data_IF_782600074590
#
_entry.id   IF_782600074590
#
_cell.length_a   1.000
_cell.length_b   1.000
_cell.length_c   1.000
_cell.angle_alpha   90.00
_cell.angle_beta   90.00
_cell.angle_gamma   90.00
#
_symmetry.space_group_name_H-M   'P 1'
#
loop_
_entity.id
_entity.type
_entity.pdbx_description
1 polymer ?
#
# COMPACT_ATOMS: atom_id res chain seq x y z
N UNK A 1 6.85 10.99 13.07
CA UNK A 1 6.71 11.42 12.11
C UNK A 1 5.12 12.18 11.08
N UNK A 2 5.29 13.49 11.02
CA UNK A 2 3.75 13.93 10.61
C UNK A 2 3.96 13.23 9.19
N UNK A 3 2.97 12.30 8.76
CA UNK A 3 2.99 12.03 7.69
C UNK A 3 2.12 13.26 6.78
N UNK A 4 2.16 13.87 5.71
CA UNK A 4 1.65 14.59 4.84
C UNK A 4 0.20 13.73 3.87
N UNK A 5 -0.74 14.13 3.86
CA UNK A 5 -1.41 13.47 2.82
C UNK A 5 -1.24 13.21 1.79
N UNK A 6 -0.61 13.88 1.33
CA UNK A 6 0.36 13.01 -0.02
C UNK A 6 0.99 12.06 -0.14
N UNK A 7 2.11 11.58 1.20
CA UNK A 7 2.29 10.70 1.75
C UNK A 7 1.95 9.48 2.17
N UNK A 8 0.98 9.76 2.61
CA UNK A 8 -0.18 8.13 2.68
C UNK A 8 -0.93 8.23 1.59
N UNK A 9 -1.70 9.17 1.01
CA UNK A 9 -2.64 9.07 -0.35
C UNK A 9 -1.44 8.09 -1.35
N UNK A 10 -0.20 8.71 -1.72
CA UNK A 10 0.53 7.85 -3.24
C UNK A 10 1.01 6.41 -2.83
N UNK A 11 1.37 6.20 -1.68
CA UNK A 11 1.84 4.57 -1.61
C UNK A 11 0.69 3.92 -1.19
N UNK A 12 -0.39 4.61 -0.88
CA UNK A 12 -1.58 3.69 -0.62
C UNK A 12 -2.59 3.39 -2.14
N UNK A 13 -2.49 4.62 -3.34
CA UNK A 13 -2.98 4.11 -4.55
C UNK A 13 -1.83 3.53 -5.35
N UNK A 14 -0.41 3.14 -5.16
CA UNK A 14 0.68 2.43 -5.84
C UNK A 14 0.29 0.99 -5.24
N UNK A 15 -0.22 0.62 -3.45
CA UNK A 15 -0.37 -0.61 -3.17
C UNK A 15 -1.60 -1.12 -3.85
N UNK A 16 -3.15 -0.32 -4.40
CA UNK A 16 -3.84 -0.64 -4.74
C UNK A 16 -3.61 -1.15 -6.50
N UNK A 17 -2.88 -0.63 -7.13
CA UNK A 17 -3.31 -0.66 -8.68
C UNK A 17 -2.29 -1.57 -9.16
N UNK A 18 -1.37 -1.65 -9.05
CA UNK A 18 -0.05 -3.46 -8.88
C UNK A 18 0.03 -4.57 -8.83
N UNK A 19 -0.77 -4.96 -7.36
CA UNK A 19 -0.29 -6.77 -7.11
C UNK A 19 -0.95 -6.93 -7.78
N UNK A 20 -2.18 -7.13 -7.85
CA UNK A 20 -3.36 -8.25 -8.53
C UNK A 20 -2.79 -8.79 -10.05
N UNK A 21 -2.63 -7.72 -10.72
CA UNK A 21 -2.17 -8.24 -12.57
C UNK A 21 -0.53 -8.81 -12.14
N UNK A 22 -0.04 -8.66 -11.92
CA UNK A 22 1.57 -9.49 -11.65
C UNK A 22 1.02 -10.79 -11.03
N UNK A 23 0.50 -10.90 -9.94
CA UNK A 23 -0.04 -12.36 -10.03
C UNK A 23 -0.95 -13.11 -10.63
N UNK A 24 -1.77 -12.56 -11.25
CA UNK A 24 -2.94 -13.57 -12.31
C UNK A 24 -1.86 -13.68 -13.54
N UNK A 25 -0.88 -12.94 -14.18
CA UNK A 25 0.17 -13.12 -14.90
C UNK A 25 1.14 -14.58 -15.12
N UNK A 26 0.79 -14.91 -13.16
CA UNK A 26 1.48 -16.08 -13.13
C UNK A 26 1.09 -17.10 -13.12
N UNK A 27 1.29 -17.98 -14.30
CA UNK A 27 0.60 -19.54 -14.71
C UNK A 27 0.83 -20.69 -13.75
N UNK A 28 -0.54 -21.42 -13.15
CA UNK A 28 -0.21 -22.53 -12.07
C UNK A 28 -0.10 -23.39 -12.86
N UNK A 29 1.33 -24.54 -12.58
CA UNK A 29 1.64 -25.23 -13.10
C UNK A 29 0.66 -26.76 -12.41
N UNK A 30 0.59 -26.43 -11.09
CA UNK A 30 -0.18 -27.41 -10.64
C UNK A 30 -1.18 -27.46 -9.84
N UNK A 31 -2.53 -27.79 -9.27
CA UNK A 31 -3.73 -27.97 -8.33
C UNK A 31 -3.35 -26.84 -7.28
N UNK A 32 -2.32 -27.63 -6.65
CA UNK A 32 -1.89 -26.89 -5.32
C UNK A 32 -1.26 -25.50 -5.51
N UNK A 33 -0.98 -25.05 -6.60
CA UNK A 33 -0.35 -23.98 -6.86
C UNK A 33 -1.61 -22.53 -7.58
N UNK A 34 -2.02 -23.38 -7.87
CA UNK A 34 -3.55 -22.77 -8.47
C UNK A 34 -4.43 -22.07 -6.88
N UNK A 35 -4.32 -23.08 -6.06
CA UNK A 35 -4.78 -23.22 -4.74
C UNK A 35 -4.25 -22.08 -4.18
N UNK A 36 -2.74 -21.92 -3.91
CA UNK A 36 -1.89 -21.44 -3.33
C UNK A 36 -2.31 -19.86 -4.23
N UNK A 37 -2.26 -19.50 -5.33
CA UNK A 37 -2.69 -18.17 -6.15
C UNK A 37 -3.71 -17.86 -5.73
N UNK A 38 -4.55 -18.41 -5.47
CA UNK A 38 -6.57 -18.14 -4.85
C UNK A 38 -6.23 -17.39 -3.73
N UNK A 39 -5.93 -17.85 -3.51
CA UNK A 39 -5.76 -17.56 -1.65
C UNK A 39 -4.85 -16.05 -1.71
N UNK A 40 -3.76 -16.00 -2.49
CA UNK A 40 -2.86 -14.87 -2.29
C UNK A 40 -3.67 -13.46 -2.86
N UNK A 41 -4.35 -14.40 -3.95
CA UNK A 41 -5.39 -12.85 -4.74
C UNK A 41 -6.61 -12.58 -3.87
N UNK A 42 -6.77 -13.71 -2.69
CA UNK A 42 -8.03 -13.31 -2.15
C UNK A 42 -7.58 -12.26 -1.04
N UNK A 43 -6.11 -12.53 -0.40
CA UNK A 43 -5.29 -11.48 0.92
C UNK A 43 -5.19 -10.22 0.07
N UNK A 44 -5.02 -10.29 -1.35
CA UNK A 44 -4.40 -8.73 -2.09
C UNK A 44 -6.03 -8.25 -2.25
N UNK A 45 -6.79 -8.88 -2.40
CA UNK A 45 -8.13 -8.06 -2.59
C UNK A 45 -8.74 -7.72 -1.47
N UNK A 46 -8.76 -8.58 -0.11
CA UNK A 46 -8.64 -7.91 1.26
C UNK A 46 -7.97 -6.43 2.00
N UNK A 47 -6.58 -6.29 1.20
CA UNK A 47 -5.65 -5.75 1.73
C UNK A 47 -6.37 -4.21 0.72
N UNK A 48 -6.22 -4.39 -0.59
CA UNK A 48 -6.88 -3.54 -1.58
C UNK A 48 -8.03 -2.84 -1.25
N UNK A 49 -9.67 -3.74 -0.43
CA UNK A 49 -10.21 -2.96 0.07
C UNK A 49 -10.29 -2.04 1.35
N UNK A 50 -9.22 -2.63 2.33
CA UNK A 50 -8.79 -2.48 3.15
C UNK A 50 -8.30 -0.52 2.89
N UNK A 51 -7.16 -0.71 2.52
CA UNK A 51 -6.18 0.52 1.68
C UNK A 51 -7.41 1.69 1.01
N UNK A 52 -8.53 1.17 0.35
CA UNK A 52 -9.38 1.74 0.02
C UNK A 52 -10.26 2.34 0.72
N UNK A 53 -10.64 1.71 1.44
CA UNK A 53 -11.51 2.44 2.75
C UNK A 53 -10.86 3.43 3.63
N UNK A 54 -9.36 3.35 3.99
CA UNK A 54 -8.57 4.33 4.77
C UNK A 54 -8.54 5.58 3.52
N UNK A 55 -8.21 5.22 2.22
CA UNK A 55 -8.30 6.46 1.19
C UNK A 55 -9.39 7.21 1.09
N UNK A 56 -10.42 6.56 1.14
CA UNK A 56 -12.02 7.15 1.38
C UNK A 56 -12.30 8.01 2.38
N UNK A 57 -11.75 7.72 3.45
CA UNK A 57 -11.82 8.05 4.86
C UNK A 57 -10.68 9.63 4.57
N UNK A 58 -9.53 9.35 4.38
CA UNK A 58 -8.76 10.40 3.96
C UNK A 58 -9.24 11.50 3.37
N UNK A 59 -9.76 11.80 1.83
CA UNK A 59 -10.47 12.35 1.14
C UNK A 59 -11.55 12.90 1.72
N UNK A 60 -12.49 12.46 2.53
CA UNK A 60 -13.81 12.96 3.12
C UNK A 60 -13.44 14.31 3.81
N UNK A 61 -11.50 13.82 4.12
CA UNK A 61 -11.02 15.62 5.50
C UNK A 61 -12.00 15.54 6.32
N UNK A 62 -12.17 14.54 7.58
CA UNK A 62 -13.14 14.64 8.61
C UNK A 62 -11.91 15.87 9.62
N UNK A 63 -10.56 15.66 8.95
CA UNK A 63 -10.21 16.78 10.35
C UNK A 63 -9.85 17.77 9.77
N UNK A 64 -9.84 18.13 8.54
CA UNK A 64 -9.57 19.33 7.66
C UNK A 64 -7.65 18.96 7.81
N UNK A 65 -7.24 17.60 7.46
CA UNK A 65 -5.62 17.38 7.71
C UNK A 65 -5.35 17.97 5.92
N UNK A 66 -6.35 17.94 5.32
CA UNK A 66 -5.97 18.14 3.74
C UNK A 66 -6.08 20.06 3.32
N UNK A 67 -6.80 20.57 4.20
CA UNK A 67 -7.13 21.87 3.92
C UNK A 67 -5.92 22.32 4.32
N UNK A 68 -5.79 22.11 5.44
CA UNK A 68 -4.38 22.49 6.25
C UNK A 68 -3.36 22.56 5.52
N UNK A 69 -2.87 21.13 4.83
CA UNK A 69 -1.34 20.92 4.02
C UNK A 69 -1.75 21.87 2.80
N UNK A 70 -2.80 21.90 2.38
CA UNK A 70 -2.86 22.86 0.88
C UNK A 70 -2.51 24.36 1.44
N UNK A 71 -3.27 24.66 2.90
CA UNK A 71 -2.68 26.03 3.15
C UNK A 71 -1.18 25.90 3.37
N UNK A 72 -0.74 25.09 3.99
CA UNK A 72 0.78 24.86 4.27
C UNK A 72 1.66 24.99 3.24
N UNK A 73 1.17 24.39 2.11
CA UNK A 73 1.44 24.40 0.81
C UNK A 73 1.73 25.34 0.42
N UNK A 74 0.19 26.41 0.12
CA UNK A 74 -0.08 27.61 -0.74
C UNK A 74 0.77 28.73 -0.08
N UNK A 75 1.46 28.89 0.68
CA UNK A 75 2.26 30.14 1.48
C UNK A 75 1.61 31.16 1.23
N UNK A 76 0.22 31.38 1.72
CA UNK A 76 -0.17 32.62 2.06
C UNK A 76 -0.06 33.07 2.96
N UNK A 77 0.78 34.03 3.18
CA UNK A 77 1.11 35.30 4.09
C UNK A 77 0.17 36.33 4.06
N UNK A 78 -0.09 36.68 5.21
CA UNK A 78 -1.19 37.63 6.03
C UNK A 78 -1.41 38.69 4.81
N UNK A 79 -0.04 39.15 3.62
CA UNK A 79 0.08 40.44 2.98
C UNK A 79 -0.10 39.92 1.53
N UNK A 80 -0.86 38.69 1.24
CA UNK A 80 -1.10 38.22 -0.27
C UNK A 80 -0.16 37.54 -1.09
N UNK A 81 0.68 37.81 -0.86
CA UNK A 81 2.08 37.46 -1.27
C UNK A 81 2.55 36.32 -1.42
N UNK A 82 2.53 35.22 -1.77
CA UNK A 82 2.42 34.03 -2.70
C UNK A 82 4.23 33.61 -2.27
N UNK A 83 5.03 33.25 -1.18
CA UNK A 83 6.29 32.81 -1.04
C UNK A 83 6.28 31.47 -1.30
N UNK A 84 5.65 30.63 -2.27
CA UNK A 84 6.06 28.77 -2.31
C UNK A 84 7.42 28.39 -2.48
N UNK A 85 7.82 28.52 -2.53
CA UNK A 85 9.00 28.47 -3.05
C UNK A 85 10.03 28.30 -1.45
N UNK A 86 10.25 29.50 -1.55
CA UNK A 86 10.93 29.69 0.27
C UNK A 86 10.03 28.43 1.58
N UNK A 87 8.85 28.60 1.75
CA UNK A 87 8.32 27.92 2.22
C UNK A 87 8.60 26.35 2.26
N UNK A 88 8.59 26.17 0.93
CA UNK A 88 8.85 24.35 0.69
C UNK A 88 10.34 24.03 1.42
N UNK A 89 11.15 25.12 0.68
CA UNK A 89 12.78 24.81 1.15
C UNK A 89 12.64 24.80 3.02
N UNK A 90 12.10 25.86 3.00
CA UNK A 90 12.09 25.78 4.56
C UNK A 90 11.06 24.60 5.46
N UNK A 91 10.40 24.31 4.79
CA UNK A 91 9.89 22.54 4.90
C UNK A 91 11.10 21.70 4.63
N UNK A 92 11.47 21.34 3.65
CA UNK A 92 12.12 20.31 3.68
C UNK A 92 13.31 20.36 4.82
N UNK A 93 13.79 21.85 5.26
CA UNK A 93 14.78 21.75 6.09
C UNK A 93 14.23 21.52 7.29
N UNK A 94 13.11 21.62 7.80
CA UNK A 94 12.92 21.69 9.13
C UNK A 94 12.30 20.31 9.03
N UNK A 95 11.87 18.91 8.17
CA UNK A 95 11.56 17.61 7.97
C UNK A 95 12.84 16.98 7.90
N UNK A 96 13.89 17.83 7.66
CA UNK A 96 14.87 16.29 8.37
C UNK A 96 15.34 15.84 6.59
N UNK A 97 14.65 15.90 5.09
CA UNK A 97 14.44 14.98 4.36
C UNK A 97 15.86 14.88 4.11
N UNK A 98 17.16 16.50 3.81
CA UNK A 98 18.45 16.29 3.29
C UNK A 98 18.87 15.50 4.05
N UNK A 99 19.08 15.69 5.49
CA UNK A 99 19.64 14.64 6.31
C UNK A 99 19.41 13.22 6.23
N UNK A 100 17.95 13.04 6.35
CA UNK A 100 17.58 11.68 6.22
C UNK A 100 18.07 10.65 4.83
N UNK A 101 17.89 11.35 3.62
CA UNK A 101 18.84 11.44 2.47
C UNK A 101 19.88 11.28 2.37
N UNK A 102 20.91 12.07 2.96
CA UNK A 102 22.31 11.83 2.89
C UNK A 102 22.44 10.33 4.22
N UNK A 103 21.75 10.35 4.70
CA UNK A 103 22.05 8.86 5.81
C UNK A 103 21.53 7.64 4.75
N UNK A 104 20.83 7.78 4.35
CA UNK A 104 19.65 6.59 3.39
C UNK A 104 19.97 6.70 2.07
N UNK A 105 21.26 7.59 1.42
CA UNK A 105 21.64 7.67 0.07
C UNK A 105 21.68 6.83 -1.22
N UNK A 106 20.94 5.05 -0.36
CA UNK A 106 21.05 4.03 -0.87
C UNK A 106 19.49 3.16 -0.38
N UNK A 107 19.06 4.14 -0.21
CA UNK A 107 17.31 3.50 0.19
C UNK A 107 16.50 3.31 -1.43
N UNK A 108 16.47 1.72 -1.01
CA UNK A 108 15.36 1.75 -2.48
C UNK A 108 14.31 1.61 -1.87
N UNK A 109 13.56 1.98 -2.36
CA UNK A 109 11.96 1.99 -3.10
C UNK A 109 11.70 0.57 -2.87
N UNK A 110 11.65 0.25 -1.93
CA UNK A 110 10.78 -1.17 -1.57
C UNK A 110 9.01 -1.40 -2.23
N UNK A 111 9.55 -2.18 -3.55
CA UNK A 111 8.31 -2.46 -3.68
C UNK A 111 7.36 -2.61 -3.02
N UNK A 112 6.45 -2.89 -2.76
CA UNK A 112 5.24 -3.12 -1.86
C UNK A 112 5.25 -4.90 -2.31
N UNK A 113 5.34 -5.32 -3.18
CA UNK A 113 5.28 -6.46 -3.86
C UNK A 113 6.64 -7.50 -3.23
N UNK A 114 7.67 -6.82 -3.59
CA UNK A 114 8.91 -7.58 -2.71
C UNK A 114 8.49 -8.09 -1.35
N UNK A 115 7.70 -7.41 -0.74
CA UNK A 115 7.33 -7.30 0.91
C UNK A 115 6.83 -8.39 0.53
N UNK A 116 5.33 -8.84 -0.62
CA UNK A 116 4.32 -10.02 -0.17
C UNK A 116 5.45 -11.05 -0.81
N UNK A 117 6.43 -10.90 -1.55
CA UNK A 117 7.21 -12.59 -2.25
C UNK A 117 7.78 -12.72 -1.30
N UNK A 118 8.61 -11.68 0.24
CA UNK A 118 9.25 -12.74 1.09
C UNK A 118 8.12 -12.85 2.32
N UNK A 119 6.59 -12.45 2.25
CA UNK A 119 5.60 -12.92 3.16
C UNK A 119 6.33 -14.44 2.96
N UNK A 120 6.28 -15.50 3.86
CA UNK A 120 6.39 -16.78 3.99
C UNK A 120 5.23 -17.58 3.30
N UNK A 121 4.96 -18.34 2.54
CA UNK A 121 3.92 -19.20 1.70
C UNK A 121 3.33 -19.90 3.33
N UNK A 122 2.20 -18.76 4.06
CA UNK A 122 1.70 -18.75 4.83
C UNK A 122 0.40 -20.62 4.39
N UNK A 123 0.69 -21.17 5.35
CA UNK A 123 0.01 -22.50 4.95
C UNK A 123 -1.11 -22.43 4.51
N UNK A 124 -2.05 -22.82 4.04
CA UNK A 124 -3.65 -22.28 3.56
C UNK A 124 -4.61 -22.70 4.43
N UNK A 125 -5.06 -21.32 4.99
CA UNK A 125 -5.98 -21.14 6.24
C UNK A 125 -7.06 -21.80 5.86
N UNK A 126 -7.34 -22.33 4.84
CA UNK A 126 -8.50 -23.69 4.13
C UNK A 126 -7.96 -25.05 4.59
N UNK A 127 -7.77 -25.39 5.52
CA UNK A 127 -6.78 -27.25 6.14
C UNK A 127 -8.06 -27.92 5.02
N UNK A 128 -7.48 -28.29 3.62
CA UNK A 128 -8.11 -29.16 3.07
C UNK A 128 -7.81 -30.85 3.98
N UNK A 129 -8.37 -31.85 3.70
CA UNK A 129 -8.57 -33.20 4.34
C UNK A 129 -7.53 -33.77 3.02
N UNK A 130 -6.65 -34.71 3.40
CA UNK A 130 -6.60 -35.63 2.37
C UNK A 130 -6.91 -36.17 1.08
N UNK A 131 -8.23 -35.91 1.72
CA UNK A 131 -9.40 -36.88 0.34
C UNK A 131 -9.96 -35.74 -0.26
N UNK A 132 -9.87 -34.01 0.16
CA UNK A 132 -10.47 -33.40 -0.70
C UNK A 132 -9.33 -32.93 -1.73
N UNK A 133 -8.10 -33.55 -1.38
CA UNK A 133 -7.03 -33.15 -2.77
C UNK A 133 -6.62 -31.85 -2.92
N UNK A 134 -7.19 -30.80 -2.46
CA UNK A 134 -6.84 -29.01 -2.31
C UNK A 134 -7.95 -28.82 -3.72
N UNK A 135 -9.27 -29.49 -3.04
CA UNK A 135 -10.46 -28.75 -3.46
C UNK A 135 -10.59 -29.69 -4.80
N UNK A 136 -10.02 -30.68 -5.16
CA UNK A 136 -10.40 -31.49 -6.68
C UNK A 136 -11.60 -32.34 -6.16
N UNK A 137 -11.30 -33.04 -4.86
CA UNK A 137 -12.44 -33.87 -4.71
C UNK A 137 -13.37 -33.11 -3.24
N UNK A 138 -14.94 -33.19 -3.41
CA UNK A 138 -15.01 -33.22 -2.26
C UNK A 138 -15.82 -34.32 -1.49
N UNK A 139 -14.69 -33.97 -0.08
CA UNK A 139 -15.26 -35.65 0.57
C UNK A 139 -16.93 -35.55 1.34
N UNK A 140 -17.80 -36.51 1.07
CA UNK A 140 -19.03 -36.86 1.02
C UNK A 140 -19.42 -38.25 2.28
N UNK A 141 -18.01 -38.39 2.97
CA UNK A 141 -18.16 -39.99 3.75
C UNK A 141 -17.75 -39.63 5.41
N UNK A 142 -18.10 -38.55 5.93
CA UNK A 142 -18.69 -38.06 7.25
C UNK A 142 -20.12 -37.93 7.08
#
# INVERSE_FOLDING_TARGET
MSSTVLEVTRPAHEDVERPIVRELQREPVNNLDRLFRSQRVRHIIHLITSTTDVLIDEYEDKDNARRDDIAALGGQTASGTINLFSAFYDRIKELGIREYHRRHSTARVVDVIEEYEELPKEDPLTKFSGEEAFGQYLDMHE
#
